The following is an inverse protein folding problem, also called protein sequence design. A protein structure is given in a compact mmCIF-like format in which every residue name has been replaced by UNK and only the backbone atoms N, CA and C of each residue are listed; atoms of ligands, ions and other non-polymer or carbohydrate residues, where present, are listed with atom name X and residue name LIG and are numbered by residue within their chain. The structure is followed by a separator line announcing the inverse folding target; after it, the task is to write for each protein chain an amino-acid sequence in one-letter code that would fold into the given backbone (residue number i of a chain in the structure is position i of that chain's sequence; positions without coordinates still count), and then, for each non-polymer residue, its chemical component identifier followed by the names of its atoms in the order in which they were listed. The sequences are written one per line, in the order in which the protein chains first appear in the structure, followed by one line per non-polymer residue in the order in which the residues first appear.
data_IF_904174472976
#
_entry.id   IF_904174472976
#
_cell.length_a   1.000
_cell.length_b   1.000
_cell.length_c   1.000
_cell.angle_alpha   90.00
_cell.angle_beta   90.00
_cell.angle_gamma   90.00
#
_symmetry.space_group_name_H-M   'P 1'
#
loop_
_entity.id
_entity.type
_entity.pdbx_description
1 polymer ?
#
# COMPACT_ATOMS: atom_id res chain seq x y z
N UNK A 1 -18.46 17.71 -12.90
CA UNK A 1 -18.32 17.44 -11.22
C UNK A 1 -18.98 16.91 -10.32
N UNK A 2 -18.31 15.65 -9.76
CA UNK A 2 -19.23 15.29 -8.34
C UNK A 2 -19.62 15.97 -7.09
N UNK A 3 -20.74 16.16 -6.83
CA UNK A 3 -21.09 16.93 -6.25
C UNK A 3 -20.45 16.88 -4.51
N UNK A 4 -20.57 18.08 -3.93
CA UNK A 4 -19.72 18.26 -2.73
C UNK A 4 -20.26 17.08 -1.52
N UNK A 5 -21.27 16.16 -1.92
CA UNK A 5 -21.45 15.35 -1.04
C UNK A 5 -21.27 13.97 -1.01
N UNK A 6 -20.31 13.49 -1.66
CA UNK A 6 -19.93 12.06 -1.90
C UNK A 6 -17.75 12.36 -2.20
N UNK A 7 -17.74 13.51 -2.65
CA UNK A 7 -16.42 13.85 -2.50
C UNK A 7 -15.53 13.86 -1.33
N UNK A 8 -14.56 13.15 -1.49
CA UNK A 8 -13.31 13.75 -0.37
C UNK A 8 -13.08 15.27 -0.05
N UNK A 9 -13.62 16.22 0.58
CA UNK A 9 -12.78 17.44 0.65
C UNK A 9 -11.26 17.02 1.68
N UNK A 10 -10.46 17.96 0.40
CA UNK A 10 -9.06 17.71 1.28
C UNK A 10 -9.01 18.86 2.43
N UNK A 11 -9.11 18.27 3.83
CA UNK A 11 -9.64 19.39 5.08
C UNK A 11 -8.89 20.44 4.99
N UNK A 12 -9.80 21.58 4.61
CA UNK A 12 -9.44 22.75 4.85
C UNK A 12 -7.92 23.70 3.73
N UNK A 13 -7.34 22.40 2.76
CA UNK A 13 -6.79 22.88 2.41
C UNK A 13 -5.39 22.08 2.84
N UNK A 14 -5.30 21.41 4.48
CA UNK A 14 -4.50 20.53 4.50
C UNK A 14 -3.69 20.12 4.34
N UNK A 15 -4.10 19.40 3.14
CA UNK A 15 -3.50 18.13 2.65
C UNK A 15 -4.41 16.37 3.50
N UNK A 16 -4.99 16.36 3.91
CA UNK A 16 -5.47 15.90 4.88
C UNK A 16 -7.17 15.40 4.51
N UNK A 17 -7.40 13.98 3.92
CA UNK A 17 -9.12 13.62 3.29
C UNK A 17 -10.13 13.64 4.45
N UNK A 18 -11.12 14.60 4.13
CA UNK A 18 -12.40 14.04 4.82
C UNK A 18 -13.57 13.35 3.76
N UNK A 19 -13.80 12.10 4.14
CA UNK A 19 -14.90 11.98 3.60
C UNK A 19 -16.33 11.76 4.06
N UNK A 20 -17.53 11.62 3.30
CA UNK A 20 -18.53 12.13 4.08
C UNK A 20 -19.62 10.92 3.24
N UNK A 21 -20.41 10.31 3.78
CA UNK A 21 -21.63 9.95 2.76
C UNK A 21 -21.05 8.59 2.20
N UNK A 22 -21.97 8.35 0.87
CA UNK A 22 -21.50 7.46 -0.10
C UNK A 22 -19.80 7.55 0.13
N UNK A 23 -19.26 8.60 -0.09
CA UNK A 23 -17.74 8.61 0.07
C UNK A 23 -17.05 8.05 0.88
N UNK A 24 -17.57 8.17 1.99
CA UNK A 24 -16.92 7.27 3.28
C UNK A 24 -17.83 5.85 3.39
N UNK A 25 -19.05 5.52 3.26
CA UNK A 25 -18.87 4.27 2.96
C UNK A 25 -18.07 3.56 1.25
N UNK A 26 -17.72 4.27 0.57
CA UNK A 26 -17.11 3.86 -0.51
C UNK A 26 -16.09 3.46 0.10
N UNK A 27 -15.20 4.20 0.80
CA UNK A 27 -13.81 4.09 1.71
C UNK A 27 -13.67 3.10 2.56
N UNK A 28 -14.22 2.37 3.10
CA UNK A 28 -14.84 1.33 4.09
C UNK A 28 -15.08 0.42 3.32
N UNK A 29 -15.69 0.62 2.56
CA UNK A 29 -16.13 -0.84 1.56
C UNK A 29 -14.39 -1.34 0.54
N UNK A 30 -13.71 -0.32 -0.04
CA UNK A 30 -12.70 -0.59 -0.29
C UNK A 30 -11.82 -1.13 0.46
N UNK A 31 -11.28 -0.56 1.57
CA UNK A 31 -10.76 -0.92 2.51
C UNK A 31 -10.87 -2.80 3.02
N UNK A 32 -12.69 -3.04 3.22
CA UNK A 32 -12.87 -4.37 3.32
C UNK A 32 -12.86 -5.38 2.23
N UNK A 33 -13.06 -4.80 0.98
CA UNK A 33 -12.66 -5.61 -0.30
C UNK A 33 -11.37 -5.95 -0.05
N UNK A 34 -10.56 -5.07 -0.21
CA UNK A 34 -8.78 -5.52 -0.24
C UNK A 34 -8.37 -6.41 0.83
N UNK A 35 -9.29 -6.28 1.69
CA UNK A 35 -9.06 -6.90 2.61
C UNK A 35 -9.35 -8.78 3.02
N UNK A 36 -10.63 -8.91 2.39
CA UNK A 36 -11.36 -10.17 1.63
C UNK A 36 -10.42 -10.92 0.50
N UNK A 37 -9.82 -10.22 -0.23
CA UNK A 37 -9.43 -10.34 -1.52
C UNK A 37 -7.57 -10.95 -0.71
N UNK A 38 -7.25 -10.34 0.29
CA UNK A 38 -5.30 -10.72 0.74
C UNK A 38 -6.43 -11.84 1.78
N UNK A 39 -7.67 -12.12 2.37
CA UNK A 39 -7.47 -13.78 2.69
C UNK A 39 -7.71 -14.65 2.19
N UNK A 40 -8.65 -14.24 0.50
CA UNK A 40 -8.93 -15.22 0.22
C UNK A 40 -7.59 -16.06 -0.49
N UNK A 41 -6.50 -14.52 -0.82
CA UNK A 41 -4.85 -15.18 -1.21
C UNK A 41 -3.92 -15.97 -0.40
N UNK A 42 -4.61 -16.61 1.32
CA UNK A 42 -3.97 -16.52 1.91
C UNK A 42 -3.03 -16.07 3.01
N UNK A 43 -3.32 -14.68 2.65
CA UNK A 43 -2.81 -13.66 3.76
C UNK A 43 -3.42 -13.71 4.90
N UNK A 44 -2.39 -13.90 6.15
CA UNK A 44 -3.18 -13.81 7.75
C UNK A 44 -3.36 -11.69 7.89
N UNK A 45 -4.56 -11.18 8.14
CA UNK A 45 -5.00 -10.08 8.47
C UNK A 45 -3.97 -9.79 9.75
N UNK A 46 -3.34 -8.56 9.88
CA UNK A 46 -3.28 -7.83 11.04
C UNK A 46 -3.70 -6.50 11.28
N UNK A 47 -3.74 -6.62 12.58
CA UNK A 47 -4.06 -4.55 13.06
C UNK A 47 -3.01 -4.40 13.49
N UNK A 48 -1.81 -3.70 13.04
CA UNK A 48 -0.56 -3.01 13.28
C UNK A 48 -1.00 -1.89 13.75
N UNK A 49 0.31 -1.04 14.99
CA UNK A 49 0.75 -0.07 15.92
C UNK A 49 0.84 1.14 14.52
N UNK A 50 0.47 2.07 14.69
CA UNK A 50 0.65 3.27 13.65
C UNK A 50 2.22 4.12 14.14
N UNK A 51 2.48 3.94 15.58
CA UNK A 51 3.46 4.77 15.49
C UNK A 51 4.63 3.37 15.81
N UNK A 52 5.85 3.38 15.70
CA UNK A 52 7.38 2.87 15.84
C UNK A 52 8.04 3.79 16.36
N UNK A 53 9.02 3.15 16.78
CA UNK A 53 9.96 3.72 17.11
C UNK A 53 11.66 3.35 15.72
N UNK A 54 12.53 4.19 16.16
CA UNK A 54 13.42 4.33 15.12
C UNK A 54 14.22 2.82 14.44
N UNK A 55 14.11 2.06 15.21
CA UNK A 55 14.79 0.81 15.15
C UNK A 55 13.26 -0.22 13.93
N UNK A 56 12.44 0.13 14.13
CA UNK A 56 11.27 -0.21 13.12
C UNK A 56 11.53 -0.02 11.74
N UNK A 57 11.65 1.47 11.85
CA UNK A 57 12.41 2.42 10.53
C UNK A 57 13.54 2.07 10.06
N UNK A 58 14.31 1.84 10.83
CA UNK A 58 15.84 1.31 10.20
C UNK A 58 15.34 -0.21 9.49
N UNK A 59 14.51 -1.10 10.29
CA UNK A 59 14.81 -2.21 9.95
C UNK A 59 14.05 -2.72 8.24
N UNK A 60 13.06 -1.52 7.65
CA UNK A 60 12.17 -1.65 6.62
C UNK A 60 13.41 -0.55 5.79
N UNK A 61 14.10 -0.06 6.00
CA UNK A 61 14.74 1.29 5.72
C UNK A 61 13.78 2.50 5.27
N UNK A 62 12.82 2.89 6.35
CA UNK A 62 12.55 4.16 6.18
C UNK A 62 13.54 5.40 6.94
N UNK A 63 14.62 5.39 7.71
CA UNK A 63 15.29 5.62 8.29
C UNK A 63 16.97 5.07 7.95
N UNK A 64 17.76 5.85 7.89
CA UNK A 64 17.58 7.34 7.68
C UNK A 64 17.29 7.52 6.73
N UNK A 65 16.19 8.74 7.17
CA UNK A 65 14.76 10.01 6.28
C UNK A 65 16.02 10.70 5.86
N UNK A 66 16.68 10.95 4.13
CA UNK A 66 17.20 11.61 4.42
C UNK A 66 16.28 12.89 3.31
N UNK A 67 15.44 12.26 3.42
CA UNK A 67 14.17 13.32 2.53
C UNK A 67 13.01 13.89 3.57
N UNK A 68 13.24 13.69 4.55
CA UNK A 68 12.29 14.23 5.59
C UNK A 68 10.59 14.07 5.58
N UNK A 69 10.90 12.57 5.34
CA UNK A 69 9.38 12.52 4.90
C UNK A 69 8.61 11.71 5.84
N UNK A 70 9.04 11.10 7.33
CA UNK A 70 8.52 10.89 8.15
C UNK A 70 8.12 11.90 9.11
N UNK A 71 6.81 12.18 9.88
CA UNK A 71 6.68 12.54 10.93
C UNK A 71 6.61 12.02 12.53
N UNK A 72 7.87 12.86 12.95
CA UNK A 72 8.43 12.44 14.02
C UNK A 72 8.47 13.42 15.20
N UNK A 73 7.86 12.27 16.02
CA UNK A 73 6.95 13.33 17.75
C UNK A 73 8.50 13.41 18.73
N UNK A 74 9.02 14.47 18.36
CA UNK A 74 11.02 14.09 19.53
C UNK A 74 10.76 14.22 20.32
N UNK A 75 9.59 14.37 21.27
CA UNK A 75 9.44 14.52 22.99
C UNK A 75 9.38 12.66 23.50
N UNK A 76 8.92 11.85 22.63
CA UNK A 76 8.96 10.44 22.67
C UNK A 76 9.98 9.58 21.90
N UNK A 77 10.71 10.13 20.56
CA UNK A 77 11.44 9.67 19.96
C UNK A 77 10.38 8.81 19.18
N UNK A 78 9.20 8.91 18.60
CA UNK A 78 8.75 7.51 17.93
C UNK A 78 8.25 8.04 16.52
N UNK A 79 7.88 7.61 15.80
CA UNK A 79 7.78 7.93 14.54
C UNK A 79 6.14 7.29 13.82
N UNK A 80 5.18 8.00 13.02
CA UNK A 80 4.15 8.09 12.51
C UNK A 80 4.37 6.61 11.04
N UNK A 81 3.62 6.33 10.95
CA UNK A 81 4.09 5.14 9.85
C UNK A 81 3.93 5.73 8.75
N UNK A 82 4.71 5.67 7.66
CA UNK A 82 4.38 5.86 6.14
C UNK A 82 3.70 4.92 5.44
N UNK A 83 3.54 3.58 6.11
CA UNK A 83 3.01 2.75 5.68
C UNK A 83 3.33 1.14 6.46
N UNK A 84 2.28 0.29 6.25
CA UNK A 84 1.58 -0.89 7.18
C UNK A 84 3.31 -1.96 7.23
N UNK A 85 3.94 -1.83 5.77
CA UNK A 85 5.13 -2.48 5.97
C UNK A 85 6.22 -2.54 7.13
N UNK A 86 6.17 -1.51 7.59
CA UNK A 86 6.83 -0.60 8.67
C UNK A 86 6.68 -2.01 10.19
N UNK A 87 5.46 -1.66 10.35
CA UNK A 87 5.04 -2.84 11.82
C UNK A 87 5.40 -4.19 10.93
N UNK A 88 4.68 -4.22 9.93
CA UNK A 88 4.13 -5.73 9.65
C UNK A 88 5.41 -6.91 9.33
N UNK A 89 6.75 -5.86 8.87
CA UNK A 89 7.74 -6.75 8.61
C UNK A 89 8.86 -6.74 10.02
N UNK A 90 8.10 -5.78 10.60
CA UNK A 90 9.00 -5.77 12.33
C UNK A 90 8.54 -6.77 13.04
N UNK A 91 7.63 -7.53 12.89
CA UNK A 91 7.34 -8.90 13.36
C UNK A 91 8.30 -9.90 13.36
N UNK A 92 8.94 -9.56 12.47
CA UNK A 92 10.36 -11.09 12.31
C UNK A 92 11.32 -10.23 12.87
N UNK A 93 11.78 -9.45 13.28
CA UNK A 93 12.80 -8.79 13.86
C UNK A 93 13.80 -9.60 15.02
N UNK A 94 14.52 -9.71 14.85
CA UNK A 94 15.77 -10.93 15.73
C UNK A 94 15.07 -12.27 15.67
N UNK A 95 14.11 -12.39 14.79
CA UNK A 95 13.53 -14.38 14.67
C UNK A 95 14.67 -14.73 13.69
N UNK A 96 14.25 -15.96 14.25
CA UNK A 96 15.12 -17.33 13.30
C UNK A 96 13.78 -18.44 12.87
N UNK A 97 13.53 -18.34 11.69
CA UNK A 97 12.25 -19.17 11.17
C UNK A 97 12.17 -20.21 10.93
N UNK A 98 11.56 -21.28 11.03
CA UNK A 98 11.76 -23.39 10.31
C UNK A 98 11.76 -22.78 9.16
N UNK A 99 11.96 -23.24 8.04
CA UNK A 99 11.73 -23.41 6.28
C UNK A 99 10.58 -23.72 6.13
N UNK A 100 10.63 -24.72 7.27
CA UNK A 100 8.76 -25.35 7.08
C UNK A 100 7.56 -24.10 6.99
N UNK A 101 8.33 -23.10 7.68
CA UNK A 101 7.14 -22.09 8.29
C UNK A 101 7.31 -21.16 7.02
N UNK A 102 8.04 -20.86 5.73
CA UNK A 102 7.72 -20.02 4.88
C UNK A 102 7.23 -20.51 3.38
N UNK A 103 6.54 -19.70 2.59
CA UNK A 103 6.85 -18.38 3.26
C UNK A 103 5.44 -18.28 4.08
N UNK A 104 5.81 -16.95 4.97
CA UNK A 104 4.92 -16.31 5.86
C UNK A 104 4.00 -15.15 4.95
N UNK A 105 2.98 -15.32 4.85
CA UNK A 105 2.36 -13.75 3.93
C UNK A 105 0.96 -13.25 5.20
N UNK A 106 1.36 -11.75 5.24
CA UNK A 106 0.70 -10.72 6.46
C UNK A 106 0.23 -9.43 4.81
N UNK A 107 -1.36 -9.17 5.90
CA UNK A 107 -1.90 -7.85 5.64
C UNK A 107 -2.19 -7.50 6.53
N UNK A 108 -2.18 -5.89 6.11
CA UNK A 108 -2.84 -5.31 7.53
C UNK A 108 -3.62 -3.58 6.40
N UNK A 109 -4.69 -3.28 6.99
CA UNK A 109 -4.86 -2.14 6.61
C UNK A 109 -4.35 -0.91 8.01
N UNK A 110 -3.91 0.18 7.26
CA UNK A 110 -3.52 1.45 8.01
C UNK A 110 -3.73 2.67 7.55
N UNK A 111 -4.42 4.07 8.23
CA UNK A 111 -3.57 4.79 7.81
C UNK A 111 -2.02 5.19 7.76
N UNK A 112 -1.73 5.88 6.48
CA UNK A 112 -0.51 6.24 6.22
C UNK A 112 0.00 7.80 6.47
N UNK A 113 1.22 7.83 7.09
CA UNK A 113 1.42 9.35 7.02
C UNK A 113 3.40 9.95 6.63
N UNK A 114 2.76 10.94 5.92
CA UNK A 114 3.77 10.90 4.91
C UNK A 114 4.01 12.94 5.02
N UNK A 115 4.81 13.34 5.16
CA UNK A 115 5.63 15.13 5.23
C UNK A 115 5.30 15.20 3.87
N UNK A 116 5.43 14.62 2.82
CA UNK A 116 5.42 15.41 1.85
C UNK A 116 6.25 16.53 1.14
N UNK A 117 7.48 16.29 1.61
CA UNK A 117 8.48 17.30 1.87
C UNK A 117 8.90 17.29 0.40
N UNK A 118 9.00 18.50 0.02
CA UNK A 118 9.46 19.10 -1.23
C UNK A 118 8.55 18.71 -2.61
N UNK A 119 7.17 18.72 -2.23
CA UNK A 119 5.91 18.03 -3.05
C UNK A 119 5.28 20.00 -3.53
N UNK A 120 5.34 20.47 -4.52
CA UNK A 120 4.82 21.65 -4.54
C UNK A 120 4.23 21.71 -6.12
N UNK A 121 2.88 22.18 -6.26
CA UNK A 121 2.13 22.83 -7.34
C UNK A 121 1.15 22.12 -7.63
N UNK A 122 0.86 21.87 -9.17
CA UNK A 122 -0.59 21.34 -9.40
C UNK A 122 -0.64 19.89 -9.19
N UNK A 123 0.55 19.15 -8.78
CA UNK A 123 0.49 18.02 -8.82
C UNK A 123 -0.11 17.44 -7.78
N UNK A 124 -0.18 18.52 -6.31
CA UNK A 124 -0.43 18.06 -5.34
C UNK A 124 -1.61 18.35 -4.68
N UNK A 125 -2.41 18.56 -5.54
CA UNK A 125 -4.43 19.16 -5.73
C UNK A 125 -5.27 18.01 -5.74
N UNK A 126 -6.09 17.62 -4.70
CA UNK A 126 -6.84 16.89 -4.35
C UNK A 126 -6.84 15.47 -3.78
N UNK A 127 -7.08 13.96 -4.70
CA UNK A 127 -7.07 13.24 -3.86
C UNK A 127 -5.16 12.29 -3.71
N UNK A 128 -4.61 13.46 -4.64
CA UNK A 128 -3.17 12.65 -5.46
C UNK A 128 -1.83 13.00 -4.75
N UNK A 129 -2.09 13.64 -3.86
CA UNK A 129 -0.73 13.65 -2.48
C UNK A 129 -1.80 14.10 -0.93
N UNK A 130 -1.66 13.39 -0.49
CA UNK A 130 -2.18 13.40 1.06
C UNK A 130 -0.77 13.43 2.51
N UNK A 131 -1.32 14.13 3.12
CA UNK A 131 -0.32 14.10 4.72
C UNK A 131 -0.89 12.95 5.01
N UNK A 132 -1.76 12.38 5.14
CA UNK A 132 -2.66 11.11 5.50
C UNK A 132 -3.36 10.52 4.68
N UNK A 133 -3.30 9.07 4.48
CA UNK A 133 -4.14 8.40 3.52
C UNK A 133 -4.22 6.67 3.71
N UNK A 134 -5.27 6.14 3.70
CA UNK A 134 -5.71 4.99 3.87
C UNK A 134 -5.19 3.94 2.87
N UNK A 135 -4.29 2.43 3.28
CA UNK A 135 -3.65 1.93 2.38
C UNK A 135 -3.89 0.60 2.90
N UNK A 136 -4.17 -0.75 2.35
CA UNK A 136 -4.16 -2.13 2.99
C UNK A 136 -2.60 -2.42 2.21
N UNK A 137 -1.90 -3.00 2.44
CA UNK A 137 -0.30 -3.59 2.61
C UNK A 137 -0.35 -4.94 2.62
N UNK A 138 0.46 -5.60 1.71
CA UNK A 138 0.60 -6.99 1.63
C UNK A 138 1.86 -7.05 2.25
N UNK A 139 2.65 -7.93 2.45
CA UNK A 139 4.13 -8.28 2.92
C UNK A 139 4.03 -10.00 3.12
N UNK A 140 5.07 -10.53 2.72
CA UNK A 140 5.83 -11.45 2.78
C UNK A 140 6.96 -12.23 3.18
N UNK A 141 7.42 -12.96 4.12
CA UNK A 141 8.61 -13.72 4.12
C UNK A 141 9.17 -14.90 3.49
N UNK A 142 9.92 -15.00 2.31
CA UNK A 142 9.75 -16.06 1.70
C UNK A 142 11.37 -16.27 1.51
N UNK A 143 11.70 -17.36 1.53
CA UNK A 143 12.59 -18.49 1.07
C UNK A 143 13.86 -17.89 -0.14
N UNK A 144 14.94 -17.59 -0.22
CA UNK A 144 15.52 -16.92 -1.38
C UNK A 144 15.17 -17.48 -2.59
N UNK A 145 15.46 -18.71 -3.02
CA UNK A 145 15.09 -19.72 -4.00
C UNK A 145 13.82 -19.68 -4.61
N UNK A 146 12.79 -19.26 -3.81
CA UNK A 146 11.17 -18.85 -4.18
C UNK A 146 10.62 -17.33 -4.13
N UNK A 147 11.38 -16.09 -3.84
CA UNK A 147 11.36 -15.12 -3.64
C UNK A 147 10.84 -14.13 -4.96
N UNK A 148 11.56 -14.55 -6.16
CA UNK A 148 10.50 -14.06 -7.55
C UNK A 148 9.40 -15.14 -7.71
N UNK A 149 9.23 -16.43 -7.43
CA UNK A 149 8.06 -16.18 -8.15
C UNK A 149 6.91 -16.14 -6.81
N UNK A 150 7.11 -15.54 -5.56
CA UNK A 150 6.61 -14.86 -4.77
C UNK A 150 5.75 -13.18 -5.38
N UNK A 151 6.96 -13.04 -5.65
CA UNK A 151 6.96 -11.30 -6.50
C UNK A 151 5.52 -11.71 -7.65
N UNK A 152 5.48 -12.51 -8.41
CA UNK A 152 4.71 -12.82 -9.36
C UNK A 152 3.62 -13.15 -8.91
N UNK A 153 3.51 -14.02 -7.87
CA UNK A 153 2.31 -13.85 -7.12
C UNK A 153 1.76 -12.85 -7.27
N UNK A 154 2.13 -11.85 -6.00
CA UNK A 154 2.18 -10.79 -5.53
C UNK A 154 1.52 -9.88 -6.72
N UNK A 155 2.29 -9.58 -7.92
CA UNK A 155 2.19 -9.09 -8.94
C UNK A 155 0.36 -9.14 -9.25
N UNK A 156 0.49 -10.50 -9.52
CA UNK A 156 -1.04 -11.29 -10.05
C UNK A 156 -2.18 -10.79 -9.20
N UNK A 157 -1.96 -10.72 -7.61
CA UNK A 157 -2.86 -10.64 -6.69
C UNK A 157 -3.60 -8.69 -6.87
N UNK A 158 -2.75 -8.01 -7.06
CA UNK A 158 -2.53 -6.41 -7.52
C UNK A 158 -2.92 -6.29 -8.03
N UNK A 159 -2.71 -7.44 -9.44
CA UNK A 159 -3.73 -7.36 -10.81
C UNK A 159 -5.21 -7.52 -10.91
N UNK A 160 -5.36 -8.62 -10.21
CA UNK A 160 -6.79 -9.04 -9.55
C UNK A 160 -7.82 -7.94 -9.07
N UNK A 161 -7.00 -7.19 -8.36
CA UNK A 161 -7.85 -6.22 -7.19
C UNK A 161 -8.40 -5.06 -8.48
N UNK A 162 -7.31 -4.69 -9.18
CA UNK A 162 -7.40 -3.51 -10.38
C UNK A 162 -8.17 -4.22 -11.65
N UNK A 163 -8.52 -5.15 -11.86
CA UNK A 163 -9.32 -5.83 -12.52
C UNK A 163 -10.95 -5.97 -12.45
N UNK A 164 -11.26 -6.31 -11.10
CA UNK A 164 -12.25 -6.69 -10.11
C UNK A 164 -12.77 -5.21 -9.79
N UNK A 165 -11.72 -4.17 -10.02
CA UNK A 165 -12.16 -2.41 -10.00
C UNK A 165 -12.80 -1.75 -11.35
N UNK A 166 -12.08 -2.88 -12.42
CA UNK A 166 -13.18 -2.64 -13.72
C UNK A 166 -11.62 -0.95 -14.31
N UNK A 167 -10.87 -0.97 -13.49
CA UNK A 167 -10.04 0.58 -14.07
C UNK A 167 -9.42 0.00 -14.68
N UNK A 168 -9.33 0.74 -16.14
CA UNK A 168 -8.02 1.03 -16.80
C UNK A 168 -6.42 1.00 -16.32
N UNK A 169 -5.28 0.24 -16.37
CA UNK A 169 -4.50 0.36 -15.42
C UNK A 169 -3.09 -0.45 -16.55
N UNK A 170 -1.62 -0.14 -16.15
CA UNK A 170 -0.82 -0.22 -16.54
C UNK A 170 0.29 -1.12 -15.52
N UNK A 171 1.15 -2.08 -15.80
CA UNK A 171 2.13 -2.34 -15.39
C UNK A 171 3.40 -1.92 -15.66
N UNK A 172 4.51 -1.22 -14.55
CA UNK A 172 5.65 -1.08 -15.35
C UNK A 172 6.83 -1.29 -14.18
N UNK A 173 7.54 -2.09 -15.11
CA UNK A 173 8.84 -2.71 -14.36
C UNK A 173 9.70 -1.62 -13.86
N UNK A 174 10.17 -1.20 -13.03
CA UNK A 174 11.23 0.08 -12.65
C UNK A 174 12.36 -0.34 -13.33
N UNK A 175 12.75 0.62 -13.42
CA UNK A 175 14.58 0.84 -14.37
C UNK A 175 15.52 1.04 -12.73
N UNK A 176 16.60 0.92 -12.76
CA UNK A 176 17.52 1.48 -11.46
C UNK A 176 17.39 2.99 -11.42
N UNK A 177 17.32 3.47 -11.66
CA UNK A 177 17.10 4.87 -11.40
C UNK A 177 15.68 5.05 -10.51
N UNK A 178 14.71 4.51 -10.60
CA UNK A 178 13.56 4.78 -10.44
C UNK A 178 12.86 3.99 -9.58
N UNK A 179 13.99 3.05 -8.70
CA UNK A 179 13.90 2.09 -7.94
C UNK A 179 14.79 2.86 -6.49
N UNK A 180 13.53 2.31 -5.61
CA UNK A 180 13.88 2.62 -4.28
C UNK A 180 15.57 1.85 -3.69
N UNK A 181 16.50 2.49 -3.29
CA UNK A 181 17.68 2.05 -2.53
C UNK A 181 17.44 0.84 -2.42
N UNK A 182 16.12 0.25 -1.58
CA UNK A 182 16.33 -0.80 -0.54
C UNK A 182 15.77 -1.92 -1.64
N UNK A 183 15.43 -1.97 -2.66
CA UNK A 183 14.99 -2.90 -3.01
C UNK A 183 15.51 -3.51 -4.67
N UNK A 184 15.64 -4.87 -4.98
CA UNK A 184 15.77 -5.38 -6.07
C UNK A 184 15.45 -5.86 -7.23
N UNK A 185 13.85 -5.72 -7.07
CA UNK A 185 13.39 -5.50 -8.41
C UNK A 185 11.75 -4.80 -8.05
N UNK A 186 11.43 -3.71 -8.74
CA UNK A 186 9.85 -3.47 -8.23
C UNK A 186 9.18 -3.59 -9.74
N UNK A 187 7.45 -3.79 -8.87
CA UNK A 187 6.61 -3.45 -10.81
C UNK A 187 5.58 -2.19 -9.60
N UNK A 188 5.48 -0.90 -10.23
CA UNK A 188 4.28 -0.69 -10.00
C UNK A 188 3.19 -0.57 -10.97
N UNK A 189 2.13 -0.17 -10.27
CA UNK A 189 0.83 -0.31 -11.22
C UNK A 189 0.78 1.03 -11.24
N UNK A 190 -0.17 1.57 -12.43
CA UNK A 190 -0.93 2.53 -12.41
C UNK A 190 -2.21 2.69 -13.13
N UNK A 191 -2.97 3.57 -12.70
CA UNK A 191 -4.16 3.45 -13.09
C UNK A 191 -4.54 5.24 -13.93
N UNK A 192 -5.75 5.57 -15.29
CA UNK A 192 -5.47 6.32 -15.67
C UNK A 192 -6.71 7.15 -15.08
N UNK A 193 -6.12 8.58 -15.32
CA UNK A 193 -6.96 9.88 -14.74
C UNK A 193 -7.42 10.18 -15.81
N UNK A 194 -8.73 10.24 -15.97
CA UNK A 194 -9.75 10.78 -16.72
C UNK A 194 -9.50 12.73 -16.67
N UNK A 195 -9.72 12.68 -15.18
CA UNK A 195 -9.30 14.48 -15.29
C UNK A 195 -8.30 14.90 -15.16
N UNK A 196 -6.73 14.21 -15.01
CA UNK A 196 -5.57 14.76 -15.24
C UNK A 196 -5.03 14.22 -16.92
N UNK A 197 -5.41 12.88 -17.50
CA UNK A 197 -5.26 12.58 -18.61
C UNK A 197 -3.69 12.01 -18.79
N UNK A 198 -3.61 11.62 -17.33
CA UNK A 198 -2.47 10.55 -17.19
C UNK A 198 -2.36 9.68 -16.26
N UNK A 199 -1.01 8.87 -16.70
CA UNK A 199 -1.34 7.68 -15.41
C UNK A 199 -0.93 8.14 -14.15
N UNK A 200 -1.21 7.27 -13.22
CA UNK A 200 -1.09 7.53 -11.80
C UNK A 200 -0.47 6.57 -10.75
N UNK A 201 0.27 6.03 -10.53
CA UNK A 201 0.44 5.21 -9.69
C UNK A 201 -0.02 5.09 -8.27
N UNK A 202 -0.80 3.76 -7.93
CA UNK A 202 -1.68 3.29 -7.35
C UNK A 202 -1.01 2.20 -6.27
N UNK A 203 0.14 1.20 -6.84
CA UNK A 203 0.79 0.14 -6.26
C UNK A 203 2.37 0.21 -6.58
N UNK A 204 2.80 0.27 -5.50
CA UNK A 204 4.65 -0.27 -5.87
C UNK A 204 4.37 -1.87 -5.20
N UNK A 205 4.86 -3.10 -6.21
CA UNK A 205 5.26 -4.40 -5.40
C UNK A 205 6.58 -4.61 -5.91
N UNK A 206 7.41 -4.69 -4.62
CA UNK A 206 8.77 -5.27 -4.48
C UNK A 206 9.71 -6.41 -3.77
N UNK A 207 10.56 -6.79 -4.23
CA UNK A 207 11.37 -8.03 -3.62
C UNK A 207 12.72 -6.92 -3.05
N UNK A 208 12.44 -7.20 -1.80
CA UNK A 208 13.78 -6.33 -0.98
C UNK A 208 15.03 -7.23 -1.03
N UNK A 209 15.22 -8.41 -1.14
CA UNK A 209 15.91 -9.84 -1.57
C UNK A 209 16.54 -9.68 0.67
N UNK A 210 17.57 -9.94 0.81
CA UNK A 210 18.06 -9.83 2.39
C UNK A 210 18.10 -8.49 2.62
N UNK A 211 17.75 -7.20 1.83
CA UNK A 211 18.41 -6.07 2.58
C UNK A 211 17.80 -5.35 3.64
N UNK A 212 15.97 -5.82 3.90
CA UNK A 212 15.82 -5.90 4.91
C UNK A 212 16.04 -7.28 6.00
N UNK A 213 15.86 -8.07 5.87
CA UNK A 213 16.42 -9.40 6.00
C UNK A 213 17.51 -9.06 7.36
N UNK A 214 18.50 -8.60 6.43
CA UNK A 214 20.05 -8.00 7.33
C UNK A 214 19.55 -7.26 8.07
N UNK A 215 19.09 -6.15 8.10
CA UNK A 215 18.58 -5.05 8.95
C UNK A 215 18.10 -5.72 10.43
N UNK A 216 16.58 -6.56 9.93
CA UNK A 216 15.63 -6.93 10.71
C UNK A 216 16.75 -8.39 11.81
N UNK A 217 17.76 -8.38 10.77
CA UNK A 217 18.30 -9.90 11.30
C UNK A 217 17.47 -11.23 11.55
N UNK A 218 16.54 -11.18 10.61
CA UNK A 218 15.64 -11.98 10.16
C UNK A 218 16.19 -13.35 9.10
N UNK A 219 15.84 -14.50 9.87
CA UNK A 219 16.82 -15.24 9.50
C UNK A 219 15.82 -16.89 9.51
N UNK A 220 16.14 -17.93 8.73
CA UNK A 220 15.73 -19.09 8.90
C UNK A 220 16.87 -19.85 8.98
N UNK A 221 16.22 -21.39 9.73
CA UNK A 221 17.22 -22.64 9.51
C UNK A 221 17.22 -23.22 8.20
N UNK A 222 17.71 -23.24 7.32
CA UNK A 222 17.98 -24.10 6.22
C UNK A 222 18.10 -25.78 6.85
N UNK A 223 18.31 -26.72 5.38
CA UNK A 223 18.19 -28.31 5.52
C UNK A 223 19.81 -28.66 6.81
N UNK A 224 20.55 -27.80 6.28
CA UNK A 224 21.70 -28.19 6.64
C UNK A 224 21.94 -28.03 8.61
N UNK A 225 20.78 -26.97 8.91
CA UNK A 225 20.69 -26.09 10.17
C UNK A 225 21.33 -24.98 10.27
N UNK A 226 21.91 -25.19 9.08
CA UNK A 226 22.54 -22.73 9.07
C UNK A 226 21.51 -21.83 9.30
N UNK A 227 21.74 -20.80 10.07
CA UNK A 227 20.97 -19.66 9.56
C UNK A 227 21.63 -19.22 8.68
N UNK A 228 20.14 -18.40 7.72
CA UNK A 228 20.58 -17.80 6.20
C UNK A 228 19.70 -16.76 6.48
N UNK A 229 19.59 -15.48 5.51
CA UNK A 229 18.80 -14.61 5.43
C UNK A 229 17.52 -15.05 4.86
N UNK A 230 16.34 -14.64 5.08
CA UNK A 230 15.44 -14.45 4.22
C UNK A 230 15.29 -13.57 3.24
N UNK A 231 14.52 -13.29 2.40
CA UNK A 231 13.84 -12.95 1.16
C UNK A 231 12.69 -11.90 1.93
N UNK A 232 12.84 -10.43 1.97
CA UNK A 232 11.07 -10.09 2.57
C UNK A 232 10.56 -9.02 1.09
N UNK A 233 9.19 -9.40 0.87
CA UNK A 233 8.83 -8.79 -0.19
C UNK A 233 7.37 -7.99 0.28
N UNK A 234 6.66 -6.94 -0.14
CA UNK A 234 6.04 -5.88 0.03
C UNK A 234 5.08 -5.68 -1.11
N UNK A 235 3.95 -5.03 -0.93
CA UNK A 235 2.86 -4.49 -1.66
C UNK A 235 1.44 -3.34 -1.80
N UNK A 236 1.44 -2.81 -1.98
CA UNK A 236 -0.16 -2.16 -1.67
C UNK A 236 -1.31 -2.87 -2.45
N UNK A 237 -1.85 -2.92 -1.65
CA UNK A 237 -3.14 -4.07 -2.41
C UNK A 237 -4.09 -3.04 -1.44
N UNK A 238 -4.29 -2.09 -1.53
CA UNK A 238 -4.07 -0.60 -2.82
C UNK A 238 -3.96 0.65 -2.33
N UNK A 239 -3.22 1.66 -2.51
CA UNK A 239 -3.67 3.11 -2.06
C UNK A 239 -4.67 3.57 -2.37
N UNK A 240 -5.46 4.04 -1.53
CA UNK A 240 -6.75 4.03 -1.46
C UNK A 240 -7.21 5.66 -2.32
N UNK A 241 -6.67 6.83 -1.84
CA UNK A 241 -7.27 7.90 -2.08
C UNK A 241 -7.03 8.09 -3.94
N UNK A 242 -6.04 7.45 -4.59
CA UNK A 242 -6.29 7.69 -6.23
C UNK A 242 -6.86 6.82 -6.17
N UNK A 243 -7.67 5.35 -5.90
CA UNK A 243 -8.15 4.50 -6.30
C UNK A 243 -9.65 5.04 -6.54
N UNK A 244 -10.11 5.54 -5.31
CA UNK A 244 -11.11 6.31 -5.33
C UNK A 244 -11.26 7.25 -6.28
N UNK A 245 -10.13 8.41 -6.54
CA UNK A 245 -9.81 8.94 -7.61
C UNK A 245 -10.44 8.85 -8.99
N UNK A 246 -9.70 7.90 -8.93
CA UNK A 246 -9.88 6.78 -10.37
C UNK A 246 -11.51 6.01 -10.57
N UNK A 247 -11.98 5.62 -9.61
CA UNK A 247 -13.16 5.44 -9.38
C UNK A 247 -14.55 6.53 -10.33
N UNK A 248 -14.45 6.94 -9.27
CA UNK A 248 -15.16 8.20 -9.30
C UNK A 248 -15.09 9.24 -10.95
N UNK A 249 -13.64 9.41 -11.73
CA UNK A 249 -12.86 9.53 -12.98
C UNK A 249 -13.67 8.43 -13.82
N UNK A 250 -13.48 7.39 -14.09
CA UNK A 250 -13.62 6.79 -15.04
C UNK A 250 -14.41 6.14 -14.61
N UNK A 251 -15.61 5.97 -13.54
CA UNK A 251 -17.37 5.27 -13.60
C UNK A 251 -18.45 6.51 -13.61
N UNK A 252 -17.77 8.00 -13.95
CA UNK A 252 -19.03 8.48 -13.88
C UNK A 252 -20.08 8.72 -15.38
N UNK A 253 -21.04 8.60 -15.44
CA UNK A 253 -21.61 9.69 -16.39
C UNK A 253 -22.50 10.53 -15.96
N UNK A 254 -24.06 10.96 -16.64
CA UNK A 254 -25.00 12.14 -16.45
C UNK A 254 -25.33 11.70 -15.57
N UNK A 255 -25.80 10.43 -14.72
CA UNK A 255 -26.46 9.77 -13.74
C UNK A 255 -25.55 9.97 -12.45
N UNK A 256 -24.59 9.89 -12.20
CA UNK A 256 -23.59 9.79 -10.94
C UNK A 256 -22.08 9.22 -11.57
N UNK A 257 -22.03 8.27 -10.48
CA UNK A 257 -20.91 7.49 -10.12
C UNK A 257 -21.46 5.62 -10.08
N UNK A 258 -21.04 5.11 -11.04
CA UNK A 258 -21.46 3.65 -10.83
C UNK A 258 -20.40 2.91 -10.09
N UNK A 259 -21.08 1.86 -9.23
CA UNK A 259 -19.67 0.81 -8.67
C UNK A 259 -19.64 -0.74 -9.46
N UNK A 260 -18.46 -0.46 -9.26
CA UNK A 260 -17.63 -1.99 -10.13
C UNK A 260 -18.72 -2.86 -9.24
N UNK A 261 -19.21 -3.92 -10.26
CA UNK A 261 -19.90 -5.13 -9.28
C UNK A 261 -19.37 -5.69 -8.19
N UNK A 262 -17.97 -5.86 -8.12
CA UNK A 262 -17.31 -6.44 -7.34
C UNK A 262 -17.43 -5.74 -5.80
N UNK A 263 -17.32 -4.43 -5.90
CA UNK A 263 -18.07 -3.44 -4.89
C UNK A 263 -19.17 -3.58 -4.34
N UNK A 264 -20.05 -4.07 -5.15
CA UNK A 264 -21.67 -3.87 -4.38
C UNK A 264 -21.69 -4.57 -3.26
N UNK A 265 -21.40 -5.81 -2.89
CA UNK A 265 -21.40 -6.36 -1.43
C UNK A 265 -20.50 -5.79 -0.52
N UNK A 266 -19.67 -4.82 -0.78
CA UNK A 266 -19.06 -4.17 0.65
C UNK A 266 -19.07 -2.56 0.54
N UNK A 267 -20.15 -1.62 -0.13
CA UNK A 267 -20.35 -0.64 -0.23
C UNK A 267 -21.87 -0.73 -0.36
N UNK A 268 -22.97 -1.77 -0.35
CA UNK A 268 -24.33 -1.25 0.06
C UNK A 268 -24.97 -0.56 -1.10
N UNK A 269 -24.53 -0.09 -1.72
CA UNK A 269 -24.94 0.84 -3.16
C UNK A 269 -24.57 0.74 -4.53
N UNK A 270 -25.41 0.77 -6.05
CA UNK A 270 -25.20 0.79 -7.01
C UNK A 270 -24.38 1.87 -7.51
N UNK A 271 -24.92 3.07 -7.06
CA UNK A 271 -24.34 4.49 -7.32
C UNK A 271 -24.39 5.62 -6.75
N UNK A 272 -23.36 6.89 -7.07
CA UNK A 272 -23.07 7.63 -6.23
C UNK A 272 -23.76 8.79 -7.12
N UNK A 273 -25.02 9.29 -6.35
CA UNK A 273 -25.26 10.19 -7.07
C UNK A 273 -25.19 11.71 -7.74
N UNK A 274 -25.41 12.09 -8.81
CA UNK A 274 -24.86 14.05 -8.33
C UNK A 274 -25.41 15.01 -7.32
#
# INVERSE_FOLDING_TARGET
LVSSSAASDVYKRQGFPFYKGKGAKLQRGLIRFFLERADEAGYTEYIPPHVVNADSGYGTGQLPDKEGQMYHMQDDDLYLIPTAEVPLTNIFRDVVLSASHLPQKLCGYTPCFRREAGSYGKDVRGLNRLHQFDKVEIVQVAHPDESYATLDTMVAHVKGLLEGLELPYRILRLCGGDMGFTSALTYDFEVWSAAQERWLEVSSVSNFETFQANRLKCRFKDEDGKNKFVHTLNGSALALPRIVAALLENHQDHDGVAMPKALLPFVGFERIDT
#
